data_IF_952867065955
#
_entry.id   IF_952867065955
#
_cell.length_a   1.000
_cell.length_b   1.000
_cell.length_c   1.000
_cell.angle_alpha   90.00
_cell.angle_beta   90.00
_cell.angle_gamma   90.00
#
_symmetry.space_group_name_H-M   'P 1'
#
loop_
_entity.id
_entity.type
_entity.pdbx_description
1 polymer ?
#
# COMPACT_ATOMS: atom_id res chain seq x y z
N UNK A 1 15.63 -0.31 10.64
CA UNK A 1 15.01 -0.58 9.50
C UNK A 1 13.69 0.47 9.70
N UNK A 2 13.48 0.96 8.45
CA UNK A 2 11.93 1.76 8.45
C UNK A 2 10.63 0.83 7.19
N UNK A 3 9.75 1.13 8.16
CA UNK A 3 8.98 -0.20 7.45
C UNK A 3 7.90 1.27 7.68
N UNK A 4 6.55 1.03 6.64
CA UNK A 4 5.33 1.69 5.94
C UNK A 4 4.84 1.25 6.46
N UNK A 5 3.19 1.80 7.05
CA UNK A 5 1.90 1.69 6.84
C UNK A 5 1.19 1.28 5.53
N UNK A 6 0.74 -0.07 5.47
CA UNK A 6 -0.29 -0.42 4.41
C UNK A 6 -1.45 0.29 4.79
N UNK A 7 -2.15 0.78 3.58
CA UNK A 7 -3.60 1.20 3.12
C UNK A 7 -4.49 0.52 4.63
N UNK A 8 -4.92 1.46 4.97
CA UNK A 8 -6.77 0.59 5.64
C UNK A 8 -8.04 -0.45 4.93
N UNK A 9 -7.52 -1.47 4.25
CA UNK A 9 -8.20 -1.81 3.96
C UNK A 9 -8.89 -2.80 4.83
N UNK A 10 -9.83 -3.34 4.35
CA UNK A 10 -11.10 -3.98 5.81
C UNK A 10 -10.98 -5.22 5.33
N UNK A 11 -9.51 -6.42 4.49
CA UNK A 11 -9.67 -7.28 4.61
C UNK A 11 -8.80 -8.04 5.38
N UNK A 12 -9.19 -9.23 6.18
CA UNK A 12 -8.86 -9.77 7.74
C UNK A 12 -8.53 -11.32 6.87
N UNK A 13 -7.19 -11.56 7.23
CA UNK A 13 -7.27 -12.98 7.89
C UNK A 13 -8.21 -13.76 8.41
N UNK A 14 -7.79 -15.10 8.07
CA UNK A 14 -8.53 -16.14 8.95
C UNK A 14 -8.29 -16.53 10.38
N UNK A 15 -9.06 -16.59 11.04
CA UNK A 15 -9.22 -16.75 12.70
C UNK A 15 -7.64 -18.25 12.84
N UNK A 16 -7.63 -19.00 12.12
CA UNK A 16 -6.90 -20.09 11.82
C UNK A 16 -5.04 -19.65 11.84
N UNK A 17 -5.16 -18.37 10.65
CA UNK A 17 -3.91 -17.66 10.84
C UNK A 17 -3.40 -17.44 11.49
N UNK A 18 -4.48 -16.71 12.46
CA UNK A 18 -3.96 -15.90 14.02
C UNK A 18 -3.53 -16.80 14.82
N UNK A 19 -4.36 -18.28 14.46
CA UNK A 19 -3.74 -19.30 15.90
C UNK A 19 -2.59 -19.72 15.53
N UNK A 20 -2.24 -19.68 14.23
CA UNK A 20 -1.04 -20.51 13.64
C UNK A 20 0.06 -19.97 14.19
N UNK A 21 0.14 -18.21 13.91
CA UNK A 21 0.98 -17.44 13.94
C UNK A 21 1.30 -17.71 15.86
N UNK A 22 0.18 -17.40 16.55
CA UNK A 22 0.42 -17.55 17.84
C UNK A 22 0.90 -18.77 18.38
N UNK A 23 0.81 -19.85 17.62
CA UNK A 23 1.58 -21.28 18.04
C UNK A 23 2.70 -21.26 17.20
N UNK A 24 3.18 -20.50 16.69
CA UNK A 24 4.79 -20.48 16.07
C UNK A 24 5.59 -19.73 16.67
N UNK A 25 5.03 -18.55 17.74
CA UNK A 25 5.92 -18.20 19.00
C UNK A 25 6.21 -18.97 19.86
N UNK A 26 7.60 -18.74 20.17
CA UNK A 26 7.96 -19.85 21.04
C UNK A 26 7.23 -19.52 22.65
N UNK A 27 7.14 -20.91 22.79
CA UNK A 27 6.68 -20.66 24.84
C UNK A 27 7.67 -20.65 25.83
N UNK A 28 7.42 -20.54 27.06
CA UNK A 28 7.82 -20.07 28.01
C UNK A 28 8.98 -21.42 28.33
N UNK A 29 8.88 -22.35 28.11
CA UNK A 29 9.41 -23.60 28.11
C UNK A 29 10.82 -23.82 27.13
N UNK A 30 10.48 -23.54 26.24
CA UNK A 30 11.49 -23.42 24.80
C UNK A 30 12.35 -22.28 24.70
N UNK A 31 11.73 -20.96 25.67
CA UNK A 31 12.62 -19.56 25.96
C UNK A 31 13.75 -20.13 27.27
N UNK A 32 12.98 -20.71 27.86
CA UNK A 32 13.96 -21.15 29.12
C UNK A 32 14.76 -22.24 28.55
N UNK A 33 14.69 -23.46 28.18
CA UNK A 33 15.07 -24.85 26.96
C UNK A 33 16.73 -23.97 26.80
N UNK A 34 16.26 -23.28 25.48
CA UNK A 34 17.28 -22.94 24.88
C UNK A 34 18.61 -21.77 25.62
N UNK A 35 18.29 -21.12 26.29
CA UNK A 35 19.12 -19.98 26.99
C UNK A 35 19.55 -19.14 26.23
N UNK A 36 20.09 -19.02 24.95
CA UNK A 36 20.37 -17.82 24.08
C UNK A 36 19.28 -17.35 23.73
N UNK A 37 18.04 -17.56 23.72
CA UNK A 37 17.09 -17.09 23.20
C UNK A 37 16.43 -15.74 24.14
N UNK A 38 17.57 -15.27 25.26
CA UNK A 38 16.77 -14.75 26.23
C UNK A 38 16.08 -12.85 25.57
N UNK A 39 16.14 -12.64 24.08
CA UNK A 39 15.18 -11.71 23.90
C UNK A 39 13.87 -12.01 23.70
N UNK A 40 13.49 -13.04 23.72
CA UNK A 40 12.35 -13.63 22.74
C UNK A 40 11.49 -13.69 23.59
N UNK A 41 11.15 -12.84 24.71
CA UNK A 41 9.61 -12.76 25.18
C UNK A 41 9.10 -11.84 24.08
N UNK A 42 7.95 -12.42 23.56
CA UNK A 42 7.22 -11.44 22.82
C UNK A 42 6.28 -10.60 23.85
N UNK A 43 6.90 -9.49 23.55
CA UNK A 43 6.68 -8.28 24.45
C UNK A 43 5.42 -8.27 24.58
N UNK A 44 4.51 -7.79 25.90
CA UNK A 44 3.69 -7.71 25.91
C UNK A 44 2.88 -6.05 25.06
N UNK A 45 1.50 -6.21 25.03
CA UNK A 45 1.33 -5.08 23.84
C UNK A 45 1.67 -3.61 24.93
N UNK A 46 1.46 -3.62 26.07
CA UNK A 46 1.98 -2.52 27.07
C UNK A 46 2.91 -2.41 26.79
N UNK A 47 3.81 -3.70 26.85
CA UNK A 47 6.12 -3.35 26.88
C UNK A 47 5.60 -2.76 25.31
N UNK A 48 5.25 -3.14 24.26
CA UNK A 48 5.27 -2.88 23.33
C UNK A 48 5.16 -1.51 22.98
N UNK A 49 3.99 -0.84 23.20
CA UNK A 49 3.53 0.27 23.16
C UNK A 49 4.48 1.87 24.20
N UNK A 50 5.26 1.05 25.09
CA UNK A 50 5.75 1.29 25.74
C UNK A 50 7.33 1.91 24.53
N UNK A 51 7.72 0.76 23.97
CA UNK A 51 8.52 1.11 23.18
C UNK A 51 8.64 1.66 21.92
N UNK A 52 7.43 1.13 21.62
CA UNK A 52 7.67 1.89 20.25
C UNK A 52 5.54 1.36 19.85
N UNK A 53 4.76 2.72 20.34
CA UNK A 53 3.51 2.88 19.75
C UNK A 53 3.12 2.11 18.13
N UNK A 54 3.80 2.47 17.54
CA UNK A 54 3.33 2.00 15.97
C UNK A 54 3.84 0.64 15.99
N UNK A 55 4.85 0.43 16.03
CA UNK A 55 4.84 -1.34 16.26
C UNK A 55 4.04 -2.11 17.19
N UNK A 56 3.56 -1.74 18.51
CA UNK A 56 2.06 -2.34 19.38
C UNK A 56 1.58 -2.06 18.00
N UNK A 57 1.03 -1.49 17.41
CA UNK A 57 -0.62 -0.98 16.96
C UNK A 57 -0.44 -2.07 15.26
N UNK A 58 0.99 -2.42 14.71
CA UNK A 58 0.83 -3.49 14.19
C UNK A 58 0.75 -5.23 14.46
N UNK A 59 1.68 -5.14 15.65
CA UNK A 59 1.01 -6.40 16.33
C UNK A 59 0.11 -6.82 16.71
N UNK A 60 -0.74 -5.69 17.38
CA UNK A 60 -2.13 -5.82 17.38
C UNK A 60 -3.20 -6.09 16.42
N UNK A 61 -2.77 -5.38 15.31
CA UNK A 61 -3.20 -5.73 13.96
C UNK A 61 -3.12 -7.22 13.61
N UNK A 62 -2.02 -7.84 13.45
CA UNK A 62 -1.81 -9.08 13.16
C UNK A 62 -1.99 -10.49 14.59
N UNK A 63 -1.66 -10.38 15.50
CA UNK A 63 -1.63 -11.08 16.51
C UNK A 63 -3.35 -10.82 17.06
N UNK A 64 -3.94 -9.88 17.20
CA UNK A 64 -5.61 -10.10 17.83
C UNK A 64 -6.81 -10.65 17.16
N UNK A 65 -7.58 -11.42 17.40
CA UNK A 65 -8.45 -12.25 16.63
C UNK A 65 -9.65 -11.69 16.33
N UNK A 66 -9.82 -10.51 17.07
CA UNK A 66 -10.93 -9.69 16.84
C UNK A 66 -10.48 -8.60 15.64
N UNK A 67 -8.91 -8.07 15.28
CA UNK A 67 -8.56 -6.96 14.37
C UNK A 67 -8.15 -8.08 13.28
N UNK A 68 -7.10 -9.14 13.63
CA UNK A 68 -6.68 -9.52 11.93
C UNK A 68 -6.34 -9.24 10.61
N UNK A 69 -5.93 -8.29 10.69
CA UNK A 69 -5.75 -7.13 9.68
C UNK A 69 -4.71 -7.82 8.67
N UNK A 70 -4.80 -8.14 6.88
CA UNK A 70 -4.09 -8.88 6.12
C UNK A 70 -2.96 -8.02 6.21
N UNK A 71 -3.18 -6.78 5.79
CA UNK A 71 -2.53 -5.74 5.24
C UNK A 71 -2.01 -4.83 6.40
N UNK A 72 -0.62 -4.78 6.32
CA UNK A 72 -0.28 -4.30 8.37
C UNK A 72 1.02 -3.50 7.52
N UNK A 73 2.19 -3.41 6.21
CA UNK A 73 2.94 -2.75 5.99
C UNK A 73 3.21 -2.21 4.40
N UNK A 74 3.14 -1.52 4.38
CA UNK A 74 3.28 -1.19 2.49
C UNK A 74 4.87 -1.68 1.94
N UNK A 75 4.73 -2.13 0.64
CA UNK A 75 5.75 -2.79 0.20
C UNK A 75 7.07 -1.96 0.29
N UNK A 76 7.81 -0.73 0.64
CA UNK A 76 8.51 0.14 0.56
C UNK A 76 9.37 0.09 2.22
N UNK A 77 10.35 -0.63 1.61
CA UNK A 77 11.01 -1.02 2.93
C UNK A 77 12.65 -0.14 2.72
N UNK A 78 13.01 0.89 3.81
CA UNK A 78 14.24 1.39 4.20
C UNK A 78 15.23 0.58 5.03
N UNK A 79 16.27 0.19 4.42
CA UNK A 79 16.93 0.27 5.29
C UNK A 79 18.61 1.10 5.60
N UNK A 80 18.48 1.76 6.67
CA UNK A 80 19.36 2.90 7.40
C UNK A 80 20.13 2.00 7.99
N UNK A 81 21.47 1.73 7.70
CA UNK A 81 23.21 1.43 8.11
C UNK A 81 22.74 0.40 8.84
N UNK A 82 22.39 -0.95 8.36
CA UNK A 82 22.43 -1.87 9.59
C UNK A 82 22.34 -3.27 8.60
N UNK A 83 23.20 -3.65 7.62
CA UNK A 83 23.67 -4.23 6.97
C UNK A 83 23.83 -6.10 7.59
N UNK A 84 24.32 -6.10 8.83
CA UNK A 84 25.03 -7.22 9.12
C UNK A 84 23.83 -7.63 10.60
N UNK A 85 22.61 -7.26 10.22
CA UNK A 85 21.51 -7.43 10.64
C UNK A 85 19.98 -8.14 9.81
N UNK A 86 20.45 -7.77 9.02
CA UNK A 86 18.92 -8.40 8.08
C UNK A 86 18.90 -9.47 7.86
N UNK A 87 20.14 -10.01 7.58
CA UNK A 87 20.16 -11.90 6.90
C UNK A 87 19.61 -12.50 7.95
N UNK A 88 19.02 -12.55 8.41
CA UNK A 88 18.53 -13.78 10.10
C UNK A 88 17.34 -13.62 9.46
N UNK A 89 16.66 -11.83 10.03
CA UNK A 89 15.30 -11.71 9.63
C UNK A 89 14.55 -12.23 8.24
N UNK A 90 15.15 -12.06 7.41
CA UNK A 90 15.04 -11.98 5.62
C UNK A 90 15.12 -13.72 5.26
N UNK A 91 15.78 -14.35 6.45
CA UNK A 91 15.98 -15.88 5.94
C UNK A 91 14.45 -16.39 7.12
N UNK A 92 14.40 -16.12 7.83
CA UNK A 92 13.16 -16.14 8.31
C UNK A 92 11.90 -16.21 7.65
N UNK A 93 11.62 -14.54 7.10
CA UNK A 93 10.78 -14.40 6.40
C UNK A 93 10.58 -15.25 4.76
N UNK A 94 11.72 -15.42 4.09
CA UNK A 94 11.67 -16.59 2.99
C UNK A 94 11.34 -17.78 3.65
N UNK A 95 11.51 -18.18 4.67
CA UNK A 95 10.75 -19.51 5.00
C UNK A 95 9.47 -19.69 5.61
N UNK A 96 8.62 -18.69 6.28
CA UNK A 96 7.38 -18.37 6.15
C UNK A 96 7.14 -18.33 4.99
N UNK A 97 7.38 -17.74 3.67
CA UNK A 97 7.05 -17.49 2.68
C UNK A 97 7.07 -19.03 2.11
N UNK A 98 7.72 -19.70 2.50
CA UNK A 98 8.02 -20.92 1.66
C UNK A 98 6.52 -22.42 1.98
N UNK A 99 6.60 -21.81 3.34
CA UNK A 99 5.36 -22.64 4.04
C UNK A 99 4.05 -22.27 3.51
N UNK A 100 3.67 -21.74 2.47
CA UNK A 100 2.72 -21.17 2.01
C UNK A 100 1.64 -20.03 3.06
N UNK A 101 1.87 -19.31 3.72
CA UNK A 101 0.70 -18.53 4.71
C UNK A 101 0.29 -17.65 3.44
N UNK A 102 0.41 -17.17 2.51
CA UNK A 102 0.10 -16.38 2.00
C UNK A 102 -1.46 -15.73 2.22
N UNK A 103 -1.81 -16.87 2.84
CA UNK A 103 -3.43 -16.19 2.78
C UNK A 103 -3.69 -15.78 4.69
N UNK A 104 -2.54 -15.11 5.07
CA UNK A 104 -2.59 -15.43 6.91
C UNK A 104 -1.69 -14.22 6.33
N UNK A 105 -0.81 -14.02 5.58
CA UNK A 105 -0.53 -12.07 5.52
C UNK A 105 -0.61 -11.44 3.94
N UNK A 106 -0.36 -11.08 3.94
CA UNK A 106 -0.69 -9.93 2.13
C UNK A 106 0.93 -9.52 1.73
N UNK A 107 2.17 -11.26 1.66
CA UNK A 107 3.10 -10.87 1.23
C UNK A 107 4.64 -10.84 2.17
N UNK A 108 5.45 -10.73 1.28
CA UNK A 108 6.63 -10.41 2.15
C UNK A 108 7.47 -9.34 2.78
N UNK A 109 6.57 -8.75 2.78
CA UNK A 109 7.29 -7.77 3.61
C UNK A 109 6.24 -7.57 5.39
N UNK A 110 5.14 -8.13 5.48
CA UNK A 110 4.75 -9.22 6.04
C UNK A 110 5.17 -9.89 6.83
N UNK A 111 5.74 -10.89 5.62
CA UNK A 111 6.70 -11.92 6.24
C UNK A 111 7.94 -11.83 7.16
N UNK A 112 8.69 -10.43 6.60
CA UNK A 112 9.65 -9.75 6.75
C UNK A 112 9.60 -9.51 8.53
N UNK A 113 8.55 -8.75 8.85
CA UNK A 113 7.68 -8.02 10.36
C UNK A 113 7.68 -9.20 10.93
N UNK A 114 7.28 -10.16 10.32
CA UNK A 114 6.67 -11.63 11.53
C UNK A 114 8.36 -12.35 11.73
N UNK A 115 9.29 -12.18 10.57
CA UNK A 115 10.57 -12.85 11.42
C UNK A 115 11.01 -11.52 12.33
N UNK A 116 10.98 -10.73 12.04
CA UNK A 116 11.61 -9.57 13.08
C UNK A 116 11.13 -10.24 14.71
N UNK A 117 9.67 -10.40 13.92
CA UNK A 117 8.66 -10.50 15.88
C UNK A 117 9.47 -11.76 16.41
N UNK A 118 9.60 -12.86 15.63
CA UNK A 118 9.98 -14.18 15.71
C UNK A 118 11.55 -14.35 16.36
N UNK A 119 12.07 -13.07 15.60
CA UNK A 119 13.51 -12.92 16.60
C UNK A 119 13.73 -12.03 17.55
N UNK A 120 12.77 -11.66 18.01
CA UNK A 120 12.63 -10.86 18.99
C UNK A 120 13.32 -9.17 18.98
N UNK A 121 13.15 -8.90 17.80
CA UNK A 121 13.57 -7.85 17.33
C UNK A 121 12.20 -6.82 17.29
N UNK A 122 12.65 -6.04 17.67
CA UNK A 122 11.51 -4.81 17.87
C UNK A 122 11.97 -3.46 17.39
N UNK A 123 13.03 -3.02 17.70
CA UNK A 123 14.18 -2.12 17.06
C UNK A 123 14.27 -1.88 15.78
N UNK A 124 13.08 -1.72 15.15
CA UNK A 124 12.58 -1.01 13.73
C UNK A 124 11.66 0.22 14.06
N UNK A 125 11.53 0.77 13.11
CA UNK A 125 10.72 2.34 13.30
C UNK A 125 9.72 1.52 11.95
N UNK A 126 8.13 1.35 12.51
CA UNK A 126 7.15 2.22 11.52
C UNK A 126 6.97 3.16 11.01
N UNK A 127 7.59 3.84 10.36
CA UNK A 127 7.19 5.82 10.20
C UNK A 127 5.92 5.73 9.77
N UNK A 128 4.64 5.91 10.65
CA UNK A 128 3.27 6.46 10.09
C UNK A 128 3.31 7.67 8.82
N UNK A 129 4.18 6.85 8.19
CA UNK A 129 3.39 7.83 6.86
C UNK A 129 2.68 7.96 6.03
N UNK A 130 1.97 8.86 5.74
CA UNK A 130 0.50 8.20 4.65
C UNK A 130 0.67 7.96 3.47
N UNK A 131 0.10 7.40 3.24
CA UNK A 131 0.29 6.05 1.94
C UNK A 131 -0.47 7.41 1.32
N UNK A 132 0.05 7.93 -0.01
CA UNK A 132 -0.54 9.28 -0.65
C UNK A 132 -0.90 8.60 -1.78
N UNK A 133 -0.74 9.05 -3.11
CA UNK A 133 -1.05 9.09 -4.44
C UNK A 133 -0.28 9.82 -5.17
N UNK A 134 0.49 9.43 -6.82
CA UNK A 134 0.62 10.70 -7.36
C UNK A 134 -0.52 10.70 -8.34
N UNK A 135 -0.31 11.65 -9.26
CA UNK A 135 -1.98 11.48 -9.85
C UNK A 135 -1.06 12.86 -10.82
N UNK A 136 -1.89 12.51 -12.25
CA UNK A 136 -2.05 13.38 -13.27
C UNK A 136 -2.90 14.31 -13.19
N UNK A 137 -2.82 15.67 -12.87
CA UNK A 137 -3.77 16.52 -13.29
C UNK A 137 -4.30 16.12 -14.66
N UNK A 138 -5.56 16.21 -14.70
CA UNK A 138 -6.27 16.21 -16.41
C UNK A 138 -6.90 14.47 -17.07
N UNK A 139 -8.30 15.11 -17.87
CA UNK A 139 -9.26 13.93 -18.10
C UNK A 139 -10.88 14.15 -17.95
N UNK A 140 -10.54 14.54 -16.49
CA UNK A 140 -11.64 14.94 -16.04
C UNK A 140 -11.47 16.26 -15.13
N UNK A 141 -12.47 17.34 -15.52
CA UNK A 141 -12.40 18.84 -14.05
C UNK A 141 -12.45 18.47 -12.86
N UNK A 142 -11.29 18.47 -12.31
CA UNK A 142 -11.94 18.54 -11.01
C UNK A 142 -11.27 16.73 -10.41
N UNK A 143 -11.32 16.25 -11.03
CA UNK A 143 -10.82 14.64 -10.49
C UNK A 143 -9.35 14.49 -10.83
N UNK A 144 -8.64 13.73 -9.80
CA UNK A 144 -7.01 13.41 -9.35
C UNK A 144 -7.44 11.57 -9.19
N UNK A 145 -6.67 11.25 -10.61
CA UNK A 145 -6.80 10.00 -10.42
C UNK A 145 -5.17 9.41 -10.63
N UNK A 146 -4.34 8.60 -9.26
CA UNK A 146 -3.33 7.81 -9.42
C UNK A 146 -3.94 6.48 -9.91
N UNK A 147 -2.87 5.62 -10.13
CA UNK A 147 -2.71 3.90 -10.29
C UNK A 147 -1.70 3.57 -9.36
N UNK A 148 -1.52 4.24 -8.79
CA UNK A 148 -0.06 3.31 -7.61
C UNK A 148 0.02 4.50 -6.34
N UNK A 149 -0.35 3.62 -5.27
CA UNK A 149 0.46 4.05 -4.49
C UNK A 149 1.73 4.96 -4.13
N UNK A 150 2.17 6.35 -3.69
CA UNK A 150 2.95 6.32 -2.93
C UNK A 150 3.49 7.19 -1.82
N UNK A 151 4.74 7.24 -1.29
CA UNK A 151 4.34 7.37 0.18
C UNK A 151 5.26 8.34 0.15
N UNK A 152 4.32 9.56 0.60
CA UNK A 152 4.83 11.07 0.75
C UNK A 152 4.90 11.30 2.29
N UNK A 153 5.79 12.61 2.40
CA UNK A 153 6.10 12.93 3.58
C UNK A 153 6.52 14.57 3.72
N UNK A 154 5.56 15.05 4.18
CA UNK A 154 5.37 16.68 4.36
C UNK A 154 5.92 17.24 2.52
N UNK A 155 4.76 16.44 2.02
CA UNK A 155 4.29 17.00 0.19
C UNK A 155 6.19 16.73 -0.71
N UNK A 156 6.72 15.42 0.08
CA UNK A 156 7.96 15.17 -1.17
C UNK A 156 7.78 13.76 -0.75
N UNK A 157 7.66 13.41 -1.93
CA UNK A 157 7.60 12.12 -2.53
C UNK A 157 8.87 11.16 -2.29
N UNK A 158 8.64 10.08 -1.41
CA UNK A 158 9.80 9.35 -1.11
C UNK A 158 10.03 7.90 -1.74
N UNK A 159 9.01 7.10 -2.43
CA UNK A 159 8.75 6.59 -3.38
C UNK A 159 7.53 6.04 -3.46
N UNK A 160 7.49 5.37 -5.11
CA UNK A 160 6.44 4.76 -5.32
C UNK A 160 6.64 3.43 -5.79
N UNK A 161 4.81 2.71 -5.12
CA UNK A 161 5.05 1.59 -5.88
C UNK A 161 4.84 0.84 -7.14
N UNK A 162 5.46 0.28 -8.11
CA UNK A 162 5.57 0.00 -9.17
C UNK A 162 6.60 0.00 -10.36
N UNK A 163 6.45 -0.41 -11.06
CA UNK A 163 7.50 -0.37 -12.66
C UNK A 163 7.26 0.62 -13.45
N UNK A 164 7.28 1.48 -12.68
CA UNK A 164 6.73 2.82 -13.48
C UNK A 164 6.27 3.16 -14.80
N UNK A 165 5.59 2.01 -15.06
CA UNK A 165 4.21 2.22 -16.18
C UNK A 165 2.83 2.29 -15.08
N UNK A 166 2.14 2.90 -15.75
CA UNK A 166 0.34 3.37 -15.10
C UNK A 166 0.08 1.97 -14.89
N UNK A 167 0.01 0.82 -15.47
CA UNK A 167 -0.63 -0.62 -15.52
C UNK A 167 0.60 -1.72 -14.88
N UNK A 168 0.96 -2.23 -14.07
CA UNK A 168 1.82 -3.64 -13.78
C UNK A 168 1.42 -4.71 -14.34
N UNK A 169 0.20 -4.81 -14.30
CA UNK A 169 -0.28 -6.15 -14.55
C UNK A 169 0.37 -6.24 -16.55
N UNK A 170 1.26 -7.86 -16.42
CA UNK A 170 1.48 -8.62 -17.69
C UNK A 170 1.06 -9.52 -18.03
N UNK A 171 0.30 -9.32 -19.16
CA UNK A 171 0.58 -8.65 -20.17
C UNK A 171 -0.51 -7.91 -20.31
N UNK A 172 -0.86 -6.46 -20.38
CA UNK A 172 -1.22 -5.16 -20.72
C UNK A 172 -2.96 -5.68 -21.14
N UNK A 173 -2.87 -6.28 -21.82
CA UNK A 173 -4.22 -6.65 -22.18
C UNK A 173 -4.79 -7.79 -21.75
N UNK A 174 -4.64 -8.70 -20.62
CA UNK A 174 -5.31 -9.07 -19.89
C UNK A 174 -5.66 -7.85 -19.10
N UNK A 175 -5.25 -6.91 -18.31
CA UNK A 175 -5.99 -5.83 -17.63
C UNK A 175 -7.00 -5.44 -17.98
N UNK A 176 -6.80 -4.96 -19.38
CA UNK A 176 -7.59 -4.22 -20.50
C UNK A 176 -9.21 -5.40 -20.47
N UNK A 177 -8.97 -6.03 -20.50
CA UNK A 177 -10.19 -7.25 -20.78
C UNK A 177 -10.70 -7.34 -19.43
N UNK A 178 -10.44 -7.44 -18.85
CA UNK A 178 -10.89 -7.51 -16.91
C UNK A 178 -11.62 -6.28 -16.74
N UNK A 179 -10.79 -5.24 -17.14
CA UNK A 179 -11.55 -3.68 -16.95
C UNK A 179 -12.67 -3.42 -17.51
N UNK A 180 -13.10 -4.00 -18.58
CA UNK A 180 -13.99 -3.70 -19.60
C UNK A 180 -15.49 -5.16 -19.60
N UNK A 181 -14.68 -6.21 -18.72
CA UNK A 181 -15.74 -7.17 -18.65
C UNK A 181 -16.55 -6.64 -17.63
N UNK A 182 -16.50 -5.27 -16.51
CA UNK A 182 -17.90 -5.11 -16.04
C UNK A 182 -17.88 -3.71 -16.42
N UNK A 183 -19.58 -4.03 -16.90
CA UNK A 183 -20.32 -3.26 -17.82
C UNK A 183 -20.52 -1.64 -16.98
N UNK A 184 -20.37 -1.45 -15.71
CA UNK A 184 -19.72 -0.19 -15.14
C UNK A 184 -18.29 0.38 -14.94
N UNK A 185 -17.33 -0.17 -15.40
CA UNK A 185 -16.13 0.00 -15.00
C UNK A 185 -15.74 0.50 -16.33
N UNK A 186 -16.43 -0.10 -18.08
CA UNK A 186 -16.55 0.24 -19.25
C UNK A 186 -17.05 1.37 -19.11
N UNK A 187 -18.11 2.03 -18.49
CA UNK A 187 -19.13 3.02 -19.02
C UNK A 187 -17.79 4.24 -18.02
N UNK A 188 -17.67 4.09 -16.53
CA UNK A 188 -16.84 5.16 -16.21
C UNK A 188 -15.25 5.81 -17.18
N UNK A 189 -15.00 4.61 -17.66
CA UNK A 189 -13.67 4.80 -18.54
C UNK A 189 -13.94 4.93 -20.17
N UNK A 190 -15.33 5.31 -20.38
CA UNK A 190 -15.77 5.84 -21.68
C UNK A 190 -15.89 7.70 -21.06
N UNK A 191 -16.21 7.99 -20.13
CA UNK A 191 -16.40 8.90 -19.47
C UNK A 191 -14.95 9.76 -19.10
N UNK A 192 -14.56 9.29 -18.90
CA UNK A 192 -12.73 9.13 -18.22
C UNK A 192 -11.88 10.07 -19.61
N UNK A 193 -11.85 8.94 -20.26
CA UNK A 193 -11.13 8.91 -21.14
C UNK A 193 -12.22 9.93 -22.74
N UNK A 194 -13.31 10.30 -22.35
CA UNK A 194 -14.10 11.19 -23.22
C UNK A 194 -14.51 10.41 -24.88
N UNK A 195 -14.41 8.55 -24.88
CA UNK A 195 -14.40 7.83 -25.66
C UNK A 195 -15.57 6.96 -25.56
N UNK A 196 -17.14 7.26 -26.40
CA UNK A 196 -17.92 6.65 -26.36
C UNK A 196 -17.21 5.03 -26.99
N UNK A 197 -17.10 5.05 -28.11
CA UNK A 197 -16.64 3.64 -29.08
C UNK A 197 -15.43 2.69 -28.25
N UNK A 198 -16.08 1.61 -28.06
CA UNK A 198 -15.09 0.22 -27.27
C UNK A 198 -13.89 0.09 -28.03
N UNK A 199 -14.11 -0.17 -29.09
CA UNK A 199 -12.78 -0.75 -29.36
C UNK A 199 -11.76 0.88 -29.88
N UNK A 200 -12.18 1.48 -29.49
CA UNK A 200 -11.11 3.37 -29.82
C UNK A 200 -10.41 3.15 -28.25
N UNK A 201 -11.80 3.18 -27.05
CA UNK A 201 -11.19 2.53 -25.63
C UNK A 201 -10.53 1.84 -25.47
N UNK A 202 -10.36 0.89 -25.86
CA UNK A 202 -9.45 -0.33 -26.00
C UNK A 202 -8.13 -0.04 -26.60
N UNK A 203 -8.09 0.63 -27.82
CA UNK A 203 -6.77 0.76 -28.20
C UNK A 203 -6.04 2.60 -27.42
N UNK A 204 -6.91 3.30 -26.77
CA UNK A 204 -6.31 3.81 -25.65
C UNK A 204 -5.82 3.85 -24.55
N UNK A 205 -6.88 2.58 -23.76
CA UNK A 205 -6.10 2.06 -22.48
C UNK A 205 -4.99 1.02 -22.93
N UNK A 206 -4.69 0.53 -23.89
CA UNK A 206 -3.38 -0.26 -24.40
C UNK A 206 -2.60 0.95 -24.52
N UNK A 207 -2.64 2.12 -24.95
CA UNK A 207 -1.35 3.02 -24.42
C UNK A 207 -1.25 3.86 -23.52
N UNK A 208 -2.69 3.97 -22.89
CA UNK A 208 -1.97 5.29 -21.42
C UNK A 208 -1.72 3.43 -19.80
N UNK A 209 -1.96 3.00 -20.59
CA UNK A 209 -1.42 1.63 -19.32
C UNK A 209 -0.04 1.20 -19.65
N UNK A 210 0.40 1.00 -20.53
CA UNK A 210 1.83 0.87 -20.85
C UNK A 210 2.63 2.23 -21.13
N UNK A 211 1.99 3.58 -20.80
CA UNK A 211 2.93 4.74 -20.39
C UNK A 211 3.27 4.85 -19.13
N UNK A 212 4.08 6.33 -18.92
CA UNK A 212 4.71 6.02 -17.37
C UNK A 212 3.53 6.73 -16.86
N UNK A 213 3.64 6.97 -15.08
CA UNK A 213 2.52 7.43 -14.43
C UNK A 213 3.00 9.25 -14.59
N UNK A 214 1.89 9.52 -14.61
CA UNK A 214 1.72 11.32 -14.79
C UNK A 214 1.99 11.68 -12.94
N UNK A 215 2.72 12.51 -12.81
CA UNK A 215 3.16 12.83 -11.88
C UNK A 215 3.37 14.28 -11.51
N UNK A 216 1.77 14.65 -11.67
CA UNK A 216 1.96 16.51 -11.28
C UNK A 216 1.16 16.95 -9.95
N UNK A 217 0.89 16.13 -9.36
CA UNK A 217 0.12 16.61 -8.09
C UNK A 217 0.78 15.77 -7.27
N UNK A 218 0.73 15.42 -6.00
CA UNK A 218 0.98 14.91 -4.96
C UNK A 218 -0.23 15.23 -3.48
N UNK A 219 -0.98 14.26 -3.20
CA UNK A 219 -1.96 13.89 -2.56
C UNK A 219 -1.85 12.90 -1.04
N UNK A 220 -1.85 14.09 -0.18
CA UNK A 220 -1.05 13.29 1.15
C UNK A 220 -2.49 13.13 2.22
N UNK A 221 -2.93 11.87 2.63
CA UNK A 221 -3.94 11.98 3.57
C UNK A 221 -3.51 12.91 5.13
N UNK A 222 -4.82 13.16 5.50
CA UNK A 222 -4.36 13.65 7.36
C UNK A 222 -4.30 12.49 7.96
N UNK A 223 -3.46 12.26 8.73
CA UNK A 223 -3.28 11.12 9.29
C UNK A 223 -4.31 11.11 10.59
N UNK A 224 -5.04 12.46 11.05
CA UNK A 224 -5.99 12.44 11.78
C UNK A 224 -7.72 11.49 11.50
N UNK A 225 -7.32 11.60 10.08
CA UNK A 225 -8.77 10.66 9.70
C UNK A 225 -8.72 9.21 9.34
N UNK A 226 -9.36 8.72 9.69
CA UNK A 226 -9.54 7.15 9.70
C UNK A 226 -9.36 7.23 7.76
N UNK A 227 -9.00 5.88 7.02
CA UNK A 227 -9.21 5.93 5.82
C UNK A 227 -9.78 4.87 5.61
N UNK A 228 -11.04 5.25 4.83
CA UNK A 228 -12.20 4.60 4.55
C UNK A 228 -12.16 4.04 2.82
N UNK A 229 -11.70 3.39 2.40
CA UNK A 229 -12.38 3.05 0.98
C UNK A 229 -13.50 2.61 0.89
N UNK A 230 -14.61 3.63 0.26
CA UNK A 230 -15.89 3.33 -0.17
C UNK A 230 -15.78 2.11 -1.67
N UNK A 231 -16.77 1.47 -1.77
CA UNK A 231 -16.74 0.51 -2.93
C UNK A 231 -18.26 1.03 -3.11
N UNK A 232 -18.09 2.01 -3.98
CA UNK A 232 -18.82 1.58 -5.69
C UNK A 232 -18.69 3.49 -6.43
N UNK A 233 -18.71 2.89 -7.26
CA UNK A 233 -18.38 3.88 -8.70
C UNK A 233 -19.75 4.70 -9.05
N UNK A 234 -20.97 4.09 -8.23
CA UNK A 234 -22.39 4.65 -8.21
C UNK A 234 -22.97 5.56 -7.67
N UNK A 235 -22.11 5.22 -6.12
CA UNK A 235 -22.86 6.12 -4.56
C UNK A 235 -23.07 7.42 -4.57
N UNK A 236 -23.66 8.23 -5.78
CA UNK A 236 -24.03 9.64 -5.47
C UNK A 236 -24.93 10.11 -3.81
N UNK A 237 -25.13 8.59 -3.41
CA UNK A 237 -25.97 9.41 -1.84
C UNK A 237 -25.69 9.19 -0.65
N UNK A 238 -23.52 8.55 -1.03
CA UNK A 238 -22.61 8.43 0.37
C UNK A 238 -21.92 10.00 -0.09
N UNK A 239 -22.48 11.14 0.81
CA UNK A 239 -21.94 12.02 1.16
C UNK A 239 -20.55 12.37 2.08
N UNK A 240 -19.62 11.37 1.56
CA UNK A 240 -18.36 11.46 2.43
C UNK A 240 -17.59 10.51 1.94
N UNK A 241 -16.52 10.32 1.02
CA UNK A 241 -16.26 9.48 -0.19
C UNK A 241 -14.98 9.91 -0.91
N UNK A 242 -13.74 9.73 -0.32
CA UNK A 242 -12.41 10.77 -0.79
C UNK A 242 -11.33 9.70 -1.35
N UNK A 243 -12.19 8.26 -1.40
CA UNK A 243 -10.58 7.38 -2.31
C UNK A 243 -11.46 6.25 -2.66
N UNK A 244 -11.99 6.53 -4.10
CA UNK A 244 -12.19 5.20 -4.68
C UNK A 244 -11.52 4.22 -5.40
N UNK A 245 -11.87 2.88 -5.00
CA UNK A 245 -11.02 1.49 -5.43
C UNK A 245 -11.32 2.16 -7.18
N UNK A 246 -9.88 1.85 -7.40
CA UNK A 246 -9.94 2.31 -8.88
C UNK A 246 -10.53 1.63 -9.93
N UNK A 247 -11.09 1.99 -11.18
CA UNK A 247 -11.11 2.06 -12.39
C UNK A 247 -9.99 1.63 -13.89
N UNK A 248 -8.64 1.05 -13.21
CA UNK A 248 -7.45 1.14 -14.14
C UNK A 248 -6.77 -0.25 -14.13
N UNK A 249 -6.25 -0.75 -14.68
CA UNK A 249 -5.77 -2.28 -14.96
C UNK A 249 -6.06 -2.94 -13.96
N UNK A 250 -6.99 -3.44 -13.24
CA UNK A 250 -7.32 -4.35 -12.58
C UNK A 250 -6.88 -4.00 -10.75
N UNK A 251 -6.27 -2.77 -10.59
CA UNK A 251 -5.18 -2.57 -9.56
C UNK A 251 -6.31 -1.57 -8.95
N UNK A 252 -5.62 -1.36 -7.27
CA UNK A 252 -5.83 -0.32 -6.92
C UNK A 252 -5.03 0.65 -6.83
N UNK A 253 -5.92 1.63 -7.57
CA UNK A 253 -5.78 3.01 -7.93
C UNK A 253 -6.59 4.05 -7.51
N UNK A 254 -6.37 5.11 -7.35
CA UNK A 254 -7.71 6.04 -6.30
C UNK A 254 -7.69 7.32 -7.60
N UNK A 255 -9.17 7.49 -7.03
CA UNK A 255 -9.48 8.87 -7.54
C UNK A 255 -10.23 9.73 -6.51
N UNK A 256 -9.79 11.07 -6.54
CA UNK A 256 -10.11 12.01 -5.54
C UNK A 256 -11.01 13.18 -6.41
N UNK A 257 -12.16 13.58 -6.10
CA UNK A 257 -12.64 15.00 -6.24
C UNK A 257 -12.11 16.33 -5.18
N UNK A 258 -11.52 17.39 -5.85
CA UNK A 258 -10.68 18.30 -5.60
C UNK A 258 -11.59 19.34 -5.69
N UNK A 259 -13.11 19.31 -5.79
CA UNK A 259 -14.31 20.64 -5.39
C UNK A 259 -14.80 20.41 -4.07
N UNK A 260 -14.83 19.07 -3.59
CA UNK A 260 -15.91 19.08 -2.24
C UNK A 260 -15.23 19.28 -0.87
N UNK A 261 -14.21 19.66 -0.86
CA UNK A 261 -13.10 20.43 0.39
C UNK A 261 -13.49 22.01 0.22
N UNK A 262 -14.56 22.04 1.45
CA UNK A 262 -14.31 23.34 2.22
C UNK A 262 -14.49 23.55 4.15
N UNK A 263 -14.29 22.33 4.08
CA UNK A 263 -14.13 22.26 5.36
C UNK A 263 -13.24 20.86 6.48
N UNK A 264 -12.24 21.18 6.91
CA UNK A 264 -11.43 20.81 7.57
C UNK A 264 -10.40 19.48 6.57
N UNK A 265 -9.52 20.04 5.87
CA UNK A 265 -8.32 19.05 4.99
C UNK A 265 -8.43 17.73 5.45
N UNK A 266 -8.97 16.77 5.03
CA UNK A 266 -8.64 15.35 5.15
C UNK A 266 -7.65 14.45 4.44
N UNK A 267 -6.99 16.01 3.21
CA UNK A 267 -6.00 15.47 2.66
C UNK A 267 -5.45 16.62 2.26
N UNK A 268 -3.54 17.03 1.87
CA UNK A 268 -3.06 17.99 1.90
C UNK A 268 -2.58 17.36 -0.31
N UNK A 269 -3.86 18.81 -0.69
CA UNK A 269 -3.10 18.24 -2.24
C UNK A 269 -1.78 19.49 -2.74
N UNK A 270 -1.23 18.74 -2.96
CA UNK A 270 0.64 19.87 -3.69
C UNK A 270 0.81 19.41 -4.87
N UNK A 271 0.84 21.05 -5.73
CA UNK A 271 1.14 20.76 -7.10
C UNK A 271 2.34 20.43 -7.21
N UNK A 272 3.23 19.88 -8.27
CA UNK A 272 4.92 19.74 -8.30
C UNK A 272 5.14 20.68 -8.81
N UNK A 273 6.11 21.66 -8.48
CA UNK A 273 6.83 22.60 -9.50
C UNK A 273 7.16 22.13 -10.18
N UNK A 274 7.61 22.84 -11.87
CA UNK A 274 7.71 21.99 -13.35
C UNK A 274 9.51 21.54 -13.29
N UNK A 275 10.10 21.66 -11.89
CA UNK A 275 11.70 21.12 -12.24
C UNK A 275 11.49 20.26 -11.42
N UNK A 276 10.71 19.81 -10.60
CA UNK A 276 10.48 18.69 -9.74
C UNK A 276 9.65 17.56 -10.78
N UNK A 277 8.22 17.98 -11.33
CA UNK A 277 8.41 17.22 -12.25
C UNK A 277 9.23 16.69 -13.61
N UNK A 278 9.71 17.76 -14.13
CA UNK A 278 10.38 17.61 -14.63
C UNK A 278 12.02 16.60 -14.22
N UNK A 279 12.10 16.20 -13.10
CA UNK A 279 13.06 15.70 -12.53
C UNK A 279 12.28 13.90 -12.22
N UNK A 280 11.30 13.67 -11.66
CA UNK A 280 11.01 12.71 -11.84
C UNK A 280 10.52 12.14 -12.78
N UNK A 281 10.28 12.73 -14.51
CA UNK A 281 10.28 12.18 -15.34
C UNK A 281 11.25 11.62 -16.08
N UNK A 282 12.48 12.50 -15.85
CA UNK A 282 13.73 11.96 -16.68
C UNK A 282 14.06 10.73 -15.28
N UNK A 283 13.91 10.52 -14.13
CA UNK A 283 13.97 9.51 -13.50
C UNK A 283 13.15 8.29 -13.99
N UNK A 284 11.79 8.74 -14.15
CA UNK A 284 11.02 7.42 -14.87
C UNK A 284 11.49 6.92 -16.27
N UNK A 285 11.89 7.97 -17.17
CA UNK A 285 12.27 7.39 -18.59
C UNK A 285 13.88 6.61 -18.32
N UNK A 286 14.92 6.94 -17.19
CA UNK A 286 15.90 6.28 -17.29
C UNK A 286 15.51 4.65 -16.54
N UNK A 287 14.77 4.65 -16.17
CA UNK A 287 14.24 3.04 -15.47
C UNK A 287 13.63 2.28 -16.65
N UNK A 288 12.69 3.00 -17.49
CA UNK A 288 11.78 1.96 -18.27
C UNK A 288 12.21 1.95 -19.53
N UNK A 289 13.86 2.70 -19.64
CA UNK A 289 14.72 2.42 -20.90
C UNK A 289 15.59 1.05 -20.59
N UNK A 290 15.60 0.64 -19.73
CA UNK A 290 16.30 -0.92 -18.80
C UNK A 290 15.32 -1.92 -18.95
#
# INVERSE_FOLDING_TARGET
MILLPDRALKERASSQCIQLFKNMLPTTKQRYDFKTFKSLSVPTLDYLNKINPTVSKVFNNIFDIDVRKLHNVDSSLVIINNYNDVSSPLMFSALLNFIGLDKCVYGDKEFLLLGMAYLGRFDFNILGLNTGFVAGKDKIDNVACGTQSAQVYNGKLLSINGGLRKCKIDPVSYAIEKDLELENKAEWLKVYYSISDLDRLREELEIDYMREIDIDIIVEPNPSFEFELKKDYLDKDSENSYWMRSAFCMEYGYCLDLEEEKSESRYIVKSLDVDVVEEYKNILDLWNKN
#
